data_IF_147862700173
#
_entry.id   IF_147862700173
#
_cell.length_a   1.000
_cell.length_b   1.000
_cell.length_c   1.000
_cell.angle_alpha   90.00
_cell.angle_beta   90.00
_cell.angle_gamma   90.00
#
_symmetry.space_group_name_H-M   'P 1'
#
loop_
_entity.id
_entity.type
_entity.pdbx_description
1 polymer ?
#
# COMPACT_ATOMS: atom_id res chain seq x y z
N UNK A 1 -34.83 2.33 -9.82
CA UNK A 1 -34.08 2.74 -10.46
C UNK A 1 -32.47 3.49 -10.00
N UNK A 2 -32.77 3.96 -8.75
CA UNK A 2 -31.25 4.69 -7.78
C UNK A 2 -31.18 3.61 -7.02
N UNK A 3 -31.61 3.25 -6.44
CA UNK A 3 -30.50 1.71 -5.78
C UNK A 3 -30.04 0.78 -6.99
N UNK A 4 -30.33 0.58 -7.99
CA UNK A 4 -29.47 -0.22 -8.72
C UNK A 4 -28.21 0.56 -9.66
N UNK A 5 -28.59 2.30 -9.68
CA UNK A 5 -27.35 3.37 -9.78
C UNK A 5 -26.19 3.19 -8.92
N UNK A 6 -26.75 3.06 -7.41
CA UNK A 6 -25.54 3.03 -6.11
C UNK A 6 -25.23 2.01 -6.35
N UNK A 7 -25.76 0.78 -6.28
CA UNK A 7 -25.01 -0.41 -6.06
C UNK A 7 -24.15 -0.74 -7.26
N UNK A 8 -24.59 -0.35 -8.38
CA UNK A 8 -23.12 -0.65 -9.74
C UNK A 8 -22.33 0.70 -9.22
N UNK A 9 -22.53 1.64 -8.96
CA UNK A 9 -21.49 2.60 -8.83
C UNK A 9 -20.38 2.08 -7.30
N UNK A 10 -21.57 1.10 -6.23
CA UNK A 10 -20.77 0.54 -5.18
C UNK A 10 -19.56 -0.19 -5.96
N UNK A 11 -20.19 -1.36 -6.61
CA UNK A 11 -19.38 -2.57 -7.24
C UNK A 11 -18.13 -2.07 -8.08
N UNK A 12 -18.36 -1.04 -8.82
CA UNK A 12 -17.29 -0.56 -9.36
C UNK A 12 -16.22 -0.11 -8.86
N UNK A 13 -16.56 0.62 -7.77
CA UNK A 13 -15.71 1.27 -6.57
C UNK A 13 -15.24 0.31 -5.90
N UNK A 14 -15.60 -0.65 -5.02
CA UNK A 14 -15.10 -1.67 -4.55
C UNK A 14 -14.90 -2.95 -5.40
N UNK A 15 -14.26 -3.31 -6.69
CA UNK A 15 -14.46 -4.33 -7.13
C UNK A 15 -13.57 -5.43 -6.81
N UNK A 16 -12.39 -5.27 -5.66
CA UNK A 16 -11.73 -6.18 -4.86
C UNK A 16 -12.59 -6.69 -3.84
N UNK A 17 -13.16 -5.68 -3.51
CA UNK A 17 -14.47 -6.61 -2.52
C UNK A 17 -15.56 -7.84 -3.20
N UNK A 18 -16.06 -7.04 -4.34
CA UNK A 18 -17.28 -7.26 -4.97
C UNK A 18 -16.14 -8.88 -5.54
N UNK A 19 -15.47 -9.61 -5.82
CA UNK A 19 -14.68 -10.19 -6.21
C UNK A 19 -14.37 -10.91 -4.51
N UNK A 20 -13.84 -10.84 -3.81
CA UNK A 20 -13.72 -11.51 -2.80
C UNK A 20 -15.09 -11.90 -2.64
N UNK A 21 -16.54 -11.47 -1.51
CA UNK A 21 -17.74 -11.76 -1.49
C UNK A 21 -17.93 -12.91 -2.82
N UNK A 22 -17.85 -12.78 -4.08
CA UNK A 22 -18.48 -13.56 -5.06
C UNK A 22 -18.05 -14.69 -4.85
N UNK A 23 -16.24 -15.01 -4.88
CA UNK A 23 -15.97 -16.76 -4.27
C UNK A 23 -16.24 -16.82 -3.26
N UNK A 24 -15.97 -16.59 -1.92
CA UNK A 24 -16.95 -16.68 -0.85
C UNK A 24 -17.87 -17.56 -1.25
N UNK A 25 -18.80 -16.51 -1.31
CA UNK A 25 -20.44 -16.78 -2.05
C UNK A 25 -20.69 -18.15 -2.73
N UNK A 26 -20.11 -17.70 -3.38
CA UNK A 26 -19.42 -19.25 -4.65
C UNK A 26 -19.10 -20.68 -3.85
N UNK A 27 -18.17 -20.56 -3.06
CA UNK A 27 -17.25 -21.63 -2.44
C UNK A 27 -18.00 -21.96 -1.21
N UNK A 28 -18.89 -21.34 -1.07
CA UNK A 28 -20.09 -21.67 0.64
C UNK A 28 -20.86 -22.60 -0.18
N UNK A 29 -21.45 -22.62 -1.67
CA UNK A 29 -22.31 -23.10 -1.84
C UNK A 29 -21.67 -24.99 -2.66
N UNK A 30 -20.55 -24.67 -2.89
CA UNK A 30 -19.50 -26.11 -2.66
C UNK A 30 -19.39 -26.66 -1.30
N UNK A 31 -19.10 -25.98 -0.47
CA UNK A 31 -18.84 -26.30 0.69
C UNK A 31 -19.54 -25.36 2.08
N UNK A 32 -21.14 -26.05 2.06
CA UNK A 32 -22.17 -25.52 3.19
C UNK A 32 -20.92 -25.03 4.29
N UNK A 33 -21.35 -23.34 5.05
CA UNK A 33 -20.84 -23.17 6.10
C UNK A 33 -21.31 -23.78 7.53
N UNK A 34 -20.21 -24.41 8.04
CA UNK A 34 -20.21 -25.49 9.33
C UNK A 34 -19.00 -24.30 10.58
N UNK A 35 -18.53 -24.97 11.42
CA UNK A 35 -17.58 -24.47 12.65
C UNK A 35 -16.53 -24.41 12.31
N UNK A 36 -15.78 -25.11 10.93
CA UNK A 36 -14.65 -24.94 10.41
C UNK A 36 -14.36 -23.35 10.12
N UNK A 37 -15.59 -22.46 9.75
CA UNK A 37 -15.24 -21.39 8.78
C UNK A 37 -15.00 -20.52 9.66
N UNK A 38 -15.31 -20.64 11.60
CA UNK A 38 -14.71 -19.50 12.12
C UNK A 38 -13.16 -19.48 12.20
N UNK A 39 -12.68 -20.95 12.29
CA UNK A 39 -11.33 -21.29 11.88
C UNK A 39 -10.34 -20.58 10.64
N UNK A 40 -11.32 -20.42 9.77
CA UNK A 40 -10.72 -19.79 8.56
C UNK A 40 -10.04 -18.57 8.82
N UNK A 41 -11.21 -17.49 9.47
CA UNK A 41 -10.59 -16.03 9.95
C UNK A 41 -9.44 -15.95 10.84
N UNK A 42 -8.62 -15.23 9.83
CA UNK A 42 -7.19 -14.59 10.98
C UNK A 42 -7.55 -13.32 11.58
N UNK A 43 -7.71 -13.72 12.85
CA UNK A 43 -8.46 -12.49 13.54
C UNK A 43 -7.07 -11.81 14.27
N UNK A 44 -5.93 -12.21 14.11
CA UNK A 44 -4.62 -11.09 14.50
C UNK A 44 -4.82 -10.61 13.38
N UNK A 45 -4.42 -11.12 12.55
CA UNK A 45 -4.39 -9.84 10.99
C UNK A 45 -5.19 -9.21 10.94
N UNK A 46 -6.40 -9.61 11.45
CA UNK A 46 -7.31 -8.66 11.11
C UNK A 46 -7.54 -7.36 11.77
N UNK A 47 -7.20 -7.68 13.49
CA UNK A 47 -6.96 -6.52 14.54
C UNK A 47 -5.90 -5.90 14.18
N UNK A 48 -5.02 -6.12 13.99
CA UNK A 48 -3.41 -5.65 13.92
C UNK A 48 -3.80 -4.63 12.15
N UNK A 49 -4.66 -5.24 11.48
CA UNK A 49 -5.05 -3.97 10.26
C UNK A 49 -5.44 -2.69 10.41
N UNK A 50 -6.98 -3.55 11.54
CA UNK A 50 -7.68 -2.27 11.98
C UNK A 50 -7.09 -1.08 13.10
N UNK A 51 -6.11 -1.62 13.86
CA UNK A 51 -5.56 -0.72 14.14
C UNK A 51 -4.56 -0.09 13.66
N UNK A 52 -3.59 -0.39 13.10
CA UNK A 52 -3.04 0.50 12.47
C UNK A 52 -3.55 1.08 11.41
N UNK A 53 -4.54 0.71 10.92
CA UNK A 53 -5.44 1.73 9.43
C UNK A 53 -6.06 2.77 10.58
N UNK A 54 -6.62 2.63 11.93
CA UNK A 54 -7.11 3.83 12.37
C UNK A 54 -6.29 4.60 13.59
N UNK A 55 -4.93 4.15 13.82
CA UNK A 55 -3.89 4.87 14.16
C UNK A 55 -3.31 6.14 12.94
N UNK A 56 -3.03 5.10 12.36
CA UNK A 56 -2.38 6.15 11.10
C UNK A 56 -3.69 7.37 10.25
N UNK A 57 -4.69 6.88 10.65
CA UNK A 57 -5.81 7.75 9.92
C UNK A 57 -5.84 9.30 10.80
N UNK A 58 -5.30 8.63 12.53
CA UNK A 58 -5.69 9.83 13.07
C UNK A 58 -4.59 11.00 13.13
N UNK A 59 -3.27 10.07 12.72
CA UNK A 59 -2.10 11.01 12.57
C UNK A 59 -2.23 11.27 11.37
N UNK A 60 -3.12 11.56 10.37
CA UNK A 60 -3.00 11.71 8.76
C UNK A 60 -4.33 12.78 9.21
N UNK A 61 -5.07 12.66 10.00
CA UNK A 61 -5.79 14.17 10.16
C UNK A 61 -5.31 15.22 11.00
N UNK A 62 -4.24 14.61 11.97
CA UNK A 62 -4.05 15.73 12.29
C UNK A 62 -2.56 16.24 11.73
N UNK A 63 -2.66 16.15 10.76
CA UNK A 63 -1.36 16.65 9.30
C UNK A 63 -0.02 16.21 9.58
N UNK A 64 0.07 15.18 10.82
CA UNK A 64 1.75 15.04 10.42
C UNK A 64 2.56 14.96 9.61
N UNK A 65 1.75 13.86 8.34
CA UNK A 65 2.89 13.85 7.61
C UNK A 65 2.89 14.77 6.36
N UNK A 66 1.71 15.87 6.19
CA UNK A 66 2.10 16.70 5.40
C UNK A 66 3.02 17.93 6.02
N UNK A 67 2.98 18.39 8.08
CA UNK A 67 3.95 19.41 7.95
C UNK A 67 5.32 18.99 8.09
N UNK A 68 5.53 17.73 8.04
CA UNK A 68 6.99 16.81 7.46
C UNK A 68 7.01 17.26 6.05
N UNK A 69 6.49 16.92 5.27
CA UNK A 69 6.65 17.58 3.82
C UNK A 69 6.87 19.11 3.85
N UNK A 70 5.97 19.61 4.51
CA UNK A 70 6.44 20.87 4.25
C UNK A 70 7.62 21.18 4.50
N UNK A 71 8.40 20.57 5.86
CA UNK A 71 9.61 21.13 6.74
C UNK A 71 10.88 20.56 5.93
N UNK A 72 10.24 19.46 5.10
CA UNK A 72 12.36 19.01 3.93
C UNK A 72 11.84 19.63 3.05
N UNK A 73 10.37 19.92 2.44
CA UNK A 73 10.31 21.29 1.22
C UNK A 73 10.76 22.43 0.72
N UNK A 74 11.38 22.44 2.49
CA UNK A 74 11.31 24.26 2.26
C UNK A 74 12.84 24.08 2.64
N UNK A 75 13.66 23.14 2.39
CA UNK A 75 15.28 23.13 1.95
C UNK A 75 15.70 22.86 0.81
N UNK A 76 15.03 22.42 -0.34
CA UNK A 76 14.80 22.29 -1.32
C UNK A 76 15.26 23.99 -1.98
N UNK A 77 16.42 23.63 -3.28
CA UNK A 77 16.95 24.73 -3.89
C UNK A 77 16.63 24.61 -4.86
N UNK A 78 16.19 23.04 -5.74
CA UNK A 78 16.65 23.40 -7.31
C UNK A 78 15.46 21.84 -7.53
N UNK A 79 15.37 21.55 -9.46
CA UNK A 79 14.18 20.77 -9.40
C UNK A 79 14.34 19.49 -8.82
N UNK A 80 15.68 19.64 -9.17
CA UNK A 80 16.41 17.93 -8.76
C UNK A 80 15.85 17.57 -7.19
N UNK A 81 16.70 18.28 -6.67
CA UNK A 81 16.09 18.23 -4.96
C UNK A 81 14.44 17.76 -4.04
N UNK A 82 14.02 18.76 -5.55
CA UNK A 82 12.41 18.79 -5.96
C UNK A 82 11.81 17.74 -5.44
N UNK A 83 12.00 17.35 -6.43
CA UNK A 83 11.53 15.63 -6.86
C UNK A 83 12.11 14.58 -6.60
N UNK A 84 13.21 14.18 -5.65
CA UNK A 84 13.98 13.45 -5.08
C UNK A 84 13.01 13.66 -3.75
N UNK A 85 12.50 14.66 -3.04
CA UNK A 85 12.03 14.64 -2.06
C UNK A 85 10.87 13.84 -1.66
N UNK A 86 9.88 14.85 -2.86
CA UNK A 86 8.77 14.22 -2.83
C UNK A 86 8.45 12.50 -3.41
N UNK A 87 9.44 12.25 -4.26
CA UNK A 87 9.50 10.49 -4.44
C UNK A 87 10.04 9.90 -3.04
N UNK A 88 10.72 10.54 -2.35
CA UNK A 88 11.24 9.84 -1.50
C UNK A 88 10.22 10.01 -0.02
N UNK A 89 9.74 10.77 -0.19
CA UNK A 89 8.61 11.13 1.04
C UNK A 89 7.82 9.40 0.83
N UNK A 90 7.09 8.98 -0.46
CA UNK A 90 6.05 8.21 -0.72
C UNK A 90 7.12 7.12 -0.36
N UNK A 91 8.66 6.53 -0.48
CA UNK A 91 9.40 5.71 -0.31
C UNK A 91 9.67 5.78 0.93
N UNK A 92 9.69 6.34 1.89
CA UNK A 92 9.82 6.48 3.63
C UNK A 92 8.70 6.40 4.16
N UNK A 93 7.93 7.13 3.93
CA UNK A 93 6.51 6.83 4.80
C UNK A 93 5.85 5.69 4.38
N UNK A 94 6.15 5.33 3.26
CA UNK A 94 5.28 3.74 3.00
C UNK A 94 5.91 2.51 4.06
N UNK A 95 6.88 2.97 4.34
CA UNK A 95 7.42 1.65 5.43
C UNK A 95 7.34 1.79 6.52
N UNK A 96 6.31 3.26 6.88
CA UNK A 96 5.60 3.38 8.09
C UNK A 96 4.10 3.19 8.44
N UNK A 97 3.34 4.00 7.51
CA UNK A 97 1.98 4.04 6.79
C UNK A 97 1.31 3.18 6.03
N UNK A 98 1.93 2.67 5.71
CA UNK A 98 1.78 2.06 4.54
C UNK A 98 1.15 2.75 2.88
N UNK A 99 1.53 1.87 2.03
CA UNK A 99 1.96 2.61 0.43
C UNK A 99 0.89 3.22 0.19
N UNK A 100 -0.76 2.86 0.44
CA UNK A 100 -2.08 3.81 -0.07
C UNK A 100 -1.75 4.69 0.85
N UNK A 101 -2.03 4.86 2.40
CA UNK A 101 -1.83 5.99 2.99
C UNK A 101 -1.00 6.97 2.39
N UNK A 102 -0.19 6.81 1.89
CA UNK A 102 1.56 7.67 1.29
C UNK A 102 1.13 7.84 0.46
N UNK A 103 0.34 7.18 -0.78
CA UNK A 103 0.11 8.18 -1.72
C UNK A 103 -0.78 9.03 -1.88
N UNK A 104 -2.10 8.31 -1.19
CA UNK A 104 -3.14 9.57 -0.85
C UNK A 104 -3.08 10.56 -0.19
N UNK A 105 -1.62 10.59 0.33
CA UNK A 105 -1.25 11.93 1.28
C UNK A 105 -0.26 12.66 0.27
N UNK A 106 0.99 12.37 -0.73
CA UNK A 106 1.68 13.16 -1.18
C UNK A 106 1.47 12.82 -2.45
N UNK A 107 0.65 12.29 -3.42
CA UNK A 107 0.24 12.57 -4.41
C UNK A 107 -0.69 13.98 -4.93
N UNK A 108 -1.44 14.20 -3.93
CA UNK A 108 -2.18 15.16 -3.94
C UNK A 108 -1.65 16.70 -3.29
N UNK A 109 -0.58 16.69 -2.49
CA UNK A 109 0.68 17.24 -1.89
C UNK A 109 1.53 17.95 -3.14
N UNK A 110 2.05 16.39 -4.18
CA UNK A 110 2.56 16.73 -5.15
C UNK A 110 2.20 17.99 -6.19
N UNK A 111 0.55 17.40 -6.24
CA UNK A 111 0.12 19.03 -7.67
C UNK A 111 0.22 20.12 -6.66
N UNK A 112 -0.09 20.52 -5.38
CA UNK A 112 0.05 21.41 -4.46
C UNK A 112 1.11 22.18 -5.29
N UNK A 113 1.99 21.39 -4.54
CA UNK A 113 3.69 22.00 -4.89
C UNK A 113 4.26 22.58 -6.55
N UNK A 114 3.77 21.29 -7.06
CA UNK A 114 3.91 21.85 -8.91
C UNK A 114 3.64 23.12 -9.30
N UNK A 115 1.91 23.24 -9.05
CA UNK A 115 0.92 24.32 -9.30
C UNK A 115 1.80 25.55 -9.02
N UNK A 116 2.10 25.46 -7.50
CA UNK A 116 2.77 26.73 -7.22
C UNK A 116 4.38 26.88 -7.54
N UNK A 117 4.83 26.04 -8.30
CA UNK A 117 6.07 26.21 -9.07
C UNK A 117 5.81 26.67 -10.52
N UNK A 118 4.85 26.52 -10.96
CA UNK A 118 4.17 27.18 -12.60
C UNK A 118 3.44 25.94 -13.13
N UNK A 119 2.75 26.34 -14.08
CA UNK A 119 1.80 25.77 -15.02
C UNK A 119 2.65 24.88 -15.74
N UNK A 120 4.06 25.00 -16.32
CA UNK A 120 4.58 24.51 -17.14
C UNK A 120 5.65 23.29 -16.39
N UNK A 121 5.16 23.66 -14.92
CA UNK A 121 5.72 22.50 -14.24
C UNK A 121 4.58 20.86 -14.00
N UNK A 122 3.91 21.66 -13.65
CA UNK A 122 2.34 20.52 -13.63
C UNK A 122 2.35 19.98 -15.01
N UNK A 123 2.68 20.33 -16.12
CA UNK A 123 2.59 19.65 -17.28
C UNK A 123 3.85 18.90 -17.86
N UNK A 124 5.05 19.17 -17.38
CA UNK A 124 6.37 18.82 -17.56
C UNK A 124 6.66 17.56 -16.51
N UNK A 125 6.37 17.53 -14.78
CA UNK A 125 6.92 16.80 -13.78
C UNK A 125 5.93 15.67 -13.71
N UNK A 126 4.59 16.35 -12.97
CA UNK A 126 3.45 15.98 -12.34
C UNK A 126 3.14 14.41 -13.09
N UNK A 127 2.99 14.00 -14.23
CA UNK A 127 3.22 12.82 -14.52
C UNK A 127 4.21 12.04 -14.14
N UNK A 128 5.19 12.16 -14.77
CA UNK A 128 6.32 11.70 -14.48
C UNK A 128 7.21 11.11 -12.68
N UNK A 129 6.70 12.35 -12.13
CA UNK A 129 7.27 12.33 -10.83
C UNK A 129 6.22 11.90 -9.86
N UNK A 130 4.50 11.72 -10.18
CA UNK A 130 3.55 10.72 -9.74
C UNK A 130 4.03 9.26 -10.00
N UNK A 131 4.43 8.99 -11.22
CA UNK A 131 4.87 7.22 -11.45
C UNK A 131 5.74 6.61 -10.75
N UNK A 132 7.30 7.97 -10.12
CA UNK A 132 8.29 7.66 -9.40
C UNK A 132 7.37 7.36 -8.00
N UNK A 133 6.14 8.30 -8.13
CA UNK A 133 6.09 8.21 -6.25
C UNK A 133 5.08 6.66 -6.23
N UNK A 134 4.48 6.27 -7.66
CA UNK A 134 3.88 4.88 -6.89
C UNK A 134 4.65 3.77 -6.97
N UNK A 135 5.28 4.03 -7.98
CA UNK A 135 6.68 3.02 -7.37
C UNK A 135 7.28 3.38 -5.94
N UNK A 136 7.62 4.13 -5.42
CA UNK A 136 8.03 4.67 -4.57
C UNK A 136 8.01 3.74 -3.53
N UNK A 137 6.27 4.37 -3.16
CA UNK A 137 5.42 3.55 -2.61
C UNK A 137 5.02 2.32 -1.93
N UNK A 138 5.06 1.50 -3.54
CA UNK A 138 5.06 -0.03 -3.29
C UNK A 138 6.70 -0.65 -3.30
N UNK A 139 7.70 -0.03 -3.79
CA UNK A 139 8.97 -0.41 -3.53
C UNK A 139 9.61 -0.05 -1.82
N UNK A 140 9.38 0.98 -1.44
CA UNK A 140 9.30 1.19 0.19
C UNK A 140 8.63 0.60 1.27
N UNK A 141 7.21 0.47 0.37
CA UNK A 141 6.64 -0.53 1.69
C UNK A 141 6.76 -1.76 1.88
N UNK A 142 7.35 -2.49 1.21
CA UNK A 142 8.05 -4.19 0.91
C UNK A 142 9.37 -4.15 2.39
N UNK A 143 9.84 -3.16 2.60
CA UNK A 143 10.92 -3.17 3.42
C UNK A 143 10.58 -3.56 4.73
N UNK A 144 9.01 -3.56 5.65
CA UNK A 144 8.72 -3.68 6.42
C UNK A 144 7.50 -4.50 6.43
N UNK A 145 7.19 -5.37 7.78
CA UNK A 145 5.77 -6.35 7.96
C UNK A 145 4.45 -4.55 7.62
N UNK A 146 4.70 -3.99 8.23
CA UNK A 146 3.64 -3.00 8.24
C UNK A 146 3.28 -1.88 6.96
N UNK A 147 3.94 -1.94 6.08
CA UNK A 147 4.38 -1.62 5.07
C UNK A 147 2.99 -1.57 4.09
N UNK A 148 2.34 -2.86 4.10
CA UNK A 148 1.14 -3.04 3.35
C UNK A 148 0.78 -4.73 3.81
N UNK A 149 -0.67 -4.02 3.50
CA UNK A 149 -1.38 -5.67 4.50
C UNK A 149 -1.37 -7.01 3.93
N UNK A 150 -0.24 -7.49 2.90
CA UNK A 150 -0.02 -8.40 2.54
C UNK A 150 1.39 -8.89 3.31
N UNK A 151 1.93 -8.24 3.52
CA UNK A 151 3.07 -8.40 4.27
C UNK A 151 2.80 -8.76 5.75
N UNK A 152 2.32 -7.96 6.07
CA UNK A 152 1.81 -8.08 7.74
C UNK A 152 1.24 -9.29 7.41
N UNK A 153 -0.20 -9.71 7.01
CA UNK A 153 -0.78 -10.92 6.93
C UNK A 153 0.50 -12.38 6.72
N UNK A 154 1.66 -11.97 5.21
CA UNK A 154 2.51 -13.15 4.73
C UNK A 154 3.70 -13.39 6.42
N UNK A 155 3.81 -12.26 7.05
CA UNK A 155 4.84 -11.88 8.21
C UNK A 155 4.33 -12.61 9.58
N UNK A 156 2.90 -12.65 9.64
CA UNK A 156 2.29 -13.22 10.69
C UNK A 156 1.93 -14.88 10.52
N UNK A 157 2.23 -15.18 9.17
CA UNK A 157 2.35 -16.85 9.07
C UNK A 157 3.86 -17.66 9.19
N UNK A 158 4.30 -16.65 9.50
CA UNK A 158 6.17 -16.91 9.84
C UNK A 158 6.58 -16.87 11.58
N UNK A 159 7.47 -17.45 11.55
CA UNK A 159 8.31 -17.67 12.36
C UNK A 159 8.91 -16.39 13.15
N UNK A 160 9.58 -15.63 11.71
CA UNK A 160 10.77 -14.48 11.57
C UNK A 160 10.64 -13.43 12.52
N UNK A 161 11.40 -13.09 12.69
CA UNK A 161 11.69 -11.24 13.45
C UNK A 161 10.99 -10.45 12.34
N UNK A 162 10.78 -9.27 13.25
CA UNK A 162 11.20 -7.85 12.34
C UNK A 162 12.19 -7.52 11.30
N UNK A 163 13.61 -8.02 12.22
CA UNK A 163 14.55 -8.25 11.66
C UNK A 163 14.91 -9.04 10.24
N UNK A 164 14.69 -10.18 10.52
CA UNK A 164 14.84 -11.15 9.63
C UNK A 164 14.01 -10.58 8.34
N UNK A 165 12.58 -10.33 8.25
CA UNK A 165 11.76 -9.75 7.65
C UNK A 165 12.83 -8.95 6.64
N UNK A 166 12.87 -7.80 7.42
CA UNK A 166 14.09 -6.64 6.93
C UNK A 166 15.07 -6.69 6.23
N UNK A 167 16.07 -7.96 6.04
CA UNK A 167 16.94 -8.44 6.28
C UNK A 167 16.78 -9.18 4.74
N UNK A 168 15.62 -9.64 4.67
CA UNK A 168 15.45 -10.46 3.41
C UNK A 168 14.86 -9.58 2.64
N UNK A 169 14.57 -8.14 2.33
CA UNK A 169 13.34 -7.25 1.74
C UNK A 169 14.77 -6.55 1.50
N UNK A 170 15.84 -6.60 1.84
CA UNK A 170 16.47 -5.21 2.23
C UNK A 170 17.04 -4.66 0.49
N UNK A 171 18.12 -5.98 0.40
CA UNK A 171 18.49 -6.01 -1.37
C UNK A 171 17.57 -5.27 -2.05
N UNK A 172 16.33 -5.36 -2.29
CA UNK A 172 15.39 -5.27 -3.19
C UNK A 172 15.67 -3.79 -2.91
N UNK A 173 14.79 -3.55 -1.98
CA UNK A 173 14.58 -2.29 -1.62
C UNK A 173 15.87 -0.95 -1.78
N UNK A 174 17.29 -1.42 -1.70
CA UNK A 174 18.21 -0.42 -2.08
C UNK A 174 18.94 -0.65 -3.15
N UNK A 175 18.54 -1.38 -4.10
CA UNK A 175 18.09 -1.48 -5.47
C UNK A 175 17.05 -0.49 -5.88
N UNK A 176 15.94 -0.20 -5.70
CA UNK A 176 14.84 -0.06 -6.10
C UNK A 176 15.06 1.62 -5.67
N UNK A 177 15.56 1.84 -4.70
CA UNK A 177 16.01 2.81 -4.04
C UNK A 177 16.97 3.63 -5.12
N UNK A 178 18.19 2.97 -5.33
CA UNK A 178 18.70 4.03 -6.15
C UNK A 178 18.43 3.81 -7.94
N UNK A 179 17.92 3.03 -8.51
CA UNK A 179 17.03 3.15 -9.48
C UNK A 179 16.13 4.25 -9.11
N UNK A 180 15.51 4.42 -8.49
CA UNK A 180 14.10 5.60 -8.38
C UNK A 180 14.75 6.68 -8.58
N UNK A 181 16.43 6.96 -7.71
CA UNK A 181 17.04 8.29 -7.62
C UNK A 181 17.67 8.36 -8.89
N UNK A 182 18.52 7.56 -9.39
CA UNK A 182 18.32 7.60 -11.18
C UNK A 182 17.30 8.30 -11.68
N UNK A 183 16.38 7.53 -11.94
CA UNK A 183 14.86 8.08 -13.03
C UNK A 183 15.01 9.41 -12.57
N UNK A 184 14.94 10.13 -10.96
CA UNK A 184 14.01 11.16 -10.63
C UNK A 184 15.43 12.18 -11.12
N UNK A 185 16.64 12.04 -11.40
CA UNK A 185 17.36 13.11 -11.63
C UNK A 185 17.41 12.75 -13.55
N UNK A 186 16.73 11.76 -13.95
CA UNK A 186 16.92 11.79 -15.31
C UNK A 186 15.52 12.79 -15.79
N UNK A 187 14.77 12.60 -14.91
CA UNK A 187 13.40 13.38 -15.13
C UNK A 187 13.33 14.74 -14.91
N UNK A 188 13.87 15.07 -13.54
CA UNK A 188 14.20 17.03 -13.47
C UNK A 188 15.06 17.48 -14.51
N UNK A 189 16.64 16.56 -14.63
CA UNK A 189 17.17 17.57 -15.73
C UNK A 189 16.38 17.16 -17.48
N UNK A 190 15.91 16.50 -17.89
CA UNK A 190 15.01 16.80 -19.03
C UNK A 190 13.44 17.36 -19.12
N UNK A 191 13.07 17.74 -17.90
CA UNK A 191 12.36 18.61 -17.63
C UNK A 191 12.47 19.79 -18.44
N UNK A 192 13.47 20.45 -18.12
CA UNK A 192 14.21 21.86 -18.53
C UNK A 192 13.65 23.47 -16.74
N UNK A 193 12.92 22.57 -16.22
CA UNK A 193 12.33 23.66 -15.53
C UNK A 193 13.44 24.00 -14.18
N UNK A 194 13.81 25.23 -14.02
CA UNK A 194 14.17 25.93 -13.00
C UNK A 194 13.55 26.64 -11.76
N UNK A 195 13.58 25.32 -10.70
CA UNK A 195 12.57 25.97 -9.23
C UNK A 195 13.86 26.62 -8.56
N UNK A 196 13.49 27.97 -8.42
CA UNK A 196 13.59 28.70 -7.61
C UNK A 196 13.47 29.14 -6.17
N UNK A 197 13.62 28.30 -5.16
CA UNK A 197 13.52 28.75 -3.65
C UNK A 197 11.75 28.16 -3.37
N UNK A 198 11.86 26.89 -2.92
CA UNK A 198 10.52 26.49 -2.61
C UNK A 198 10.14 27.63 -1.12
N UNK A 199 10.74 28.18 -0.61
CA UNK A 199 10.70 28.70 0.85
C UNK A 199 9.27 29.36 0.60
N UNK A 200 9.22 30.30 -0.46
CA UNK A 200 8.13 31.78 -0.74
C UNK A 200 6.72 30.70 -0.84
N UNK A 201 6.72 29.23 -1.29
CA UNK A 201 5.33 28.89 -1.67
C UNK A 201 4.56 27.73 -0.33
N UNK A 202 4.84 27.57 0.75
CA UNK A 202 4.29 26.93 1.68
C UNK A 202 3.93 27.58 2.82
N UNK A 203 3.35 29.34 2.89
CA UNK A 203 3.35 30.19 4.05
C UNK A 203 2.10 30.32 4.35
N UNK A 204 0.82 29.26 4.08
CA UNK A 204 -0.10 28.97 4.62
C UNK A 204 -0.05 28.14 5.48
N UNK A 205 0.11 28.04 6.84
CA UNK A 205 -0.36 27.52 7.90
C UNK A 205 -2.25 27.29 7.84
N UNK A 206 -2.81 26.90 7.40
CA UNK A 206 -3.74 26.11 8.08
C UNK A 206 -3.54 25.58 9.92
N UNK A 207 -3.78 26.50 10.48
CA UNK A 207 -4.00 26.66 11.83
C UNK A 207 -5.01 25.45 12.27
N UNK A 208 -5.12 24.07 12.07
CA UNK A 208 -5.98 23.34 12.50
C UNK A 208 -5.84 23.29 13.90
N UNK A 209 -7.33 23.79 14.38
CA UNK A 209 -7.53 23.50 15.78
C UNK A 209 -7.11 22.18 16.97
N UNK A 210 -5.80 21.81 16.75
CA UNK A 210 -5.24 20.33 17.14
C UNK A 210 -5.18 20.21 18.83
N UNK A 211 -6.27 19.43 19.13
CA UNK A 211 -6.24 19.20 20.49
C UNK A 211 -4.71 18.56 20.80
N UNK A 212 -4.05 19.33 21.54
CA UNK A 212 -2.54 19.28 21.88
C UNK A 212 -2.16 17.54 22.32
N UNK A 213 -3.23 17.13 22.73
CA UNK A 213 -2.98 15.57 23.76
C UNK A 213 -2.89 14.55 22.66
N UNK A 214 -4.03 14.57 21.41
CA UNK A 214 -4.15 13.48 20.07
C UNK A 214 -2.78 13.29 19.92
N UNK A 215 -2.02 13.97 19.43
CA UNK A 215 -0.70 13.26 18.58
C UNK A 215 -0.41 12.42 19.86
N UNK A 216 0.37 12.94 20.92
CA UNK A 216 1.03 11.85 21.72
C UNK A 216 0.35 10.41 22.27
N UNK A 217 -1.33 11.00 22.04
CA UNK A 217 -1.15 9.23 22.40
C UNK A 217 -1.88 8.61 20.78
N UNK A 218 -2.20 9.15 19.80
CA UNK A 218 -1.75 8.45 18.71
C UNK A 218 -0.05 7.65 18.46
N UNK A 219 0.92 8.39 18.65
CA UNK A 219 1.94 8.25 18.71
C UNK A 219 2.18 6.81 19.82
N UNK A 220 1.91 6.72 21.14
CA UNK A 220 1.94 5.82 21.79
C UNK A 220 1.34 4.71 21.38
N UNK A 221 -0.21 4.72 20.63
CA UNK A 221 -0.81 3.66 20.31
C UNK A 221 -0.17 2.93 18.92
N UNK A 222 0.35 3.93 18.64
CA UNK A 222 1.19 3.35 17.18
C UNK A 222 2.87 2.59 17.62
N UNK A 223 2.95 2.59 18.88
CA UNK A 223 4.09 2.53 19.80
C UNK A 223 3.76 0.49 19.91
N UNK A 224 2.25 0.85 20.33
CA UNK A 224 1.45 -0.24 20.91
C UNK A 224 1.36 -1.21 19.79
N UNK A 225 0.93 -0.14 18.95
CA UNK A 225 0.83 -1.40 17.72
C UNK A 225 2.45 -2.58 17.03
N UNK A 226 3.30 -1.52 17.17
CA UNK A 226 4.09 -1.73 16.60
C UNK A 226 5.07 -3.20 17.65
N UNK A 227 4.35 -2.92 18.86
CA UNK A 227 4.81 -4.03 19.87
C UNK A 227 4.26 -5.15 19.40
N UNK A 228 3.08 -5.41 19.19
CA UNK A 228 2.21 -6.06 18.52
C UNK A 228 2.48 -7.17 17.63
N UNK A 229 2.95 -6.49 16.48
CA UNK A 229 3.65 -6.90 15.36
C UNK A 229 4.68 -7.39 15.33
N UNK A 230 5.61 -7.12 16.35
CA UNK A 230 6.83 -7.58 16.98
C UNK A 230 6.49 -8.77 17.82
N UNK A 231 5.17 -9.14 18.17
CA UNK A 231 4.65 -10.50 18.73
C UNK A 231 4.94 -10.17 20.32
N UNK A 232 5.30 -9.05 20.92
CA UNK A 232 5.67 -8.61 22.35
C UNK A 232 4.12 -7.97 23.20
N UNK A 233 3.53 -8.18 22.42
CA UNK A 233 1.86 -7.62 23.14
C UNK A 233 0.70 -8.45 22.31
N UNK A 234 0.22 -8.95 22.82
CA UNK A 234 -1.32 -10.26 22.23
C UNK A 234 -2.26 -9.02 21.47
N UNK A 235 -2.70 -9.51 20.54
CA UNK A 235 -3.85 -8.60 19.40
C UNK A 235 -4.96 -8.40 19.80
N UNK A 236 -5.24 -8.69 21.36
CA UNK A 236 -6.73 -8.37 21.25
C UNK A 236 -6.50 -7.32 22.77
N UNK A 237 -5.11 -6.96 23.39
CA UNK A 237 -5.18 -6.17 23.92
C UNK A 237 -5.04 -4.89 23.28
N UNK A 238 -4.48 -5.39 22.04
CA UNK A 238 -3.91 -3.69 21.55
C UNK A 238 -5.42 -3.57 20.80
N UNK A 239 -6.16 -4.52 20.38
CA UNK A 239 -7.50 -4.27 19.90
C UNK A 239 -8.14 -3.26 21.02
N UNK A 240 -8.35 -3.83 22.05
CA UNK A 240 -9.09 -3.11 22.99
C UNK A 240 -8.35 -1.47 23.32
N UNK A 241 -7.56 -1.66 23.47
CA UNK A 241 -6.50 -0.54 23.87
C UNK A 241 -7.09 0.38 22.95
N UNK A 242 -6.82 0.62 21.92
CA UNK A 242 -6.71 1.67 20.19
C UNK A 242 -8.41 1.53 20.40
N UNK A 243 -9.58 0.17 20.31
CA UNK A 243 -11.18 0.76 19.89
C UNK A 243 -11.54 1.75 20.97
N UNK A 244 -11.10 1.53 22.23
CA UNK A 244 -11.22 2.14 23.04
C UNK A 244 -10.95 3.80 23.25
N UNK A 245 -9.81 3.69 23.32
CA UNK A 245 -9.12 5.26 23.33
C UNK A 245 -9.58 6.06 22.19
N UNK A 246 -9.78 5.58 20.57
CA UNK A 246 -9.66 6.23 19.39
C UNK A 246 -11.35 6.26 19.78
N UNK A 247 -12.37 5.45 20.57
CA UNK A 247 -13.92 5.82 20.80
C UNK A 247 -13.61 7.17 21.50
N UNK A 248 -12.93 7.10 22.20
CA UNK A 248 -13.03 8.41 23.83
C UNK A 248 -12.38 9.42 23.09
N UNK A 249 -11.69 9.51 22.84
CA UNK A 249 -10.76 10.65 22.56
C UNK A 249 -11.50 11.09 20.93
N UNK A 250 -11.13 10.54 20.08
CA UNK A 250 -11.30 11.04 18.36
C UNK A 250 -12.67 9.59 17.72
N UNK A 251 -13.25 9.64 17.95
CA UNK A 251 -14.62 8.40 17.45
C UNK A 251 -14.88 8.91 16.29
N UNK A 252 -14.63 10.25 15.69
CA UNK A 252 -14.77 10.43 14.13
C UNK A 252 -13.77 10.15 13.55
N UNK A 253 -12.68 9.28 13.84
CA UNK A 253 -11.38 8.82 13.05
C UNK A 253 -12.05 7.08 12.48
N UNK A 254 -12.49 6.59 13.43
CA UNK A 254 -12.97 5.33 12.87
C UNK A 254 -13.69 5.22 11.97
N UNK A 255 -14.72 6.31 11.27
CA UNK A 255 -15.26 6.00 10.29
C UNK A 255 -14.41 6.11 8.85
N UNK A 256 -12.96 6.30 8.51
CA UNK A 256 -11.76 6.61 7.91
C UNK A 256 -11.39 5.37 8.11
N UNK A 257 -11.66 4.44 8.50
CA UNK A 257 -11.03 2.78 8.35
C UNK A 257 -10.97 2.26 7.30
N UNK A 258 -10.13 1.97 6.46
CA UNK A 258 -10.81 0.87 5.39
C UNK A 258 -11.66 -0.46 5.61
N UNK A 259 -12.65 -0.19 5.86
CA UNK A 259 -13.38 -1.65 6.64
C UNK A 259 -13.98 -2.12 5.09
N UNK A 260 -13.46 -1.69 3.92
CA UNK A 260 -13.94 -2.83 2.56
C UNK A 260 -12.64 -3.95 2.38
N UNK A 261 -11.63 -3.30 3.12
CA UNK A 261 -9.96 -4.13 2.85
C UNK A 261 -9.92 -5.43 3.65
N UNK A 262 -10.15 -5.03 5.19
CA UNK A 262 -11.06 -5.64 6.06
C UNK A 262 -12.04 -6.68 5.32
N UNK A 263 -13.15 -6.91 5.09
CA UNK A 263 -13.98 -7.13 4.66
C UNK A 263 -13.48 -8.17 3.45
N UNK A 264 -12.95 -8.06 2.87
CA UNK A 264 -12.05 -8.53 1.67
C UNK A 264 -11.18 -9.64 2.17
N UNK A 265 -10.38 -9.15 3.15
CA UNK A 265 -9.54 -10.42 3.97
C UNK A 265 -10.84 -11.81 4.48
N UNK A 266 -11.57 -10.98 5.05
CA UNK A 266 -12.54 -12.01 5.46
C UNK A 266 -13.39 -12.71 4.28
N UNK A 267 -13.58 -12.06 3.20
CA UNK A 267 -13.88 -13.26 1.84
C UNK A 267 -12.78 -13.77 1.25
N UNK A 268 -11.82 -13.82 1.36
CA UNK A 268 -11.04 -14.62 0.95
C UNK A 268 -10.32 -15.78 1.52
N UNK A 269 -10.57 -15.38 2.73
CA UNK A 269 -9.91 -16.04 4.18
C UNK A 269 -11.08 -17.66 3.76
N UNK A 270 -12.69 -17.45 3.57
CA UNK A 270 -13.69 -17.85 3.62
C UNK A 270 -13.34 -18.42 2.41
N UNK A 271 -13.07 -18.50 1.25
CA UNK A 271 -13.03 -18.75 -0.20
C UNK A 271 -11.52 -19.44 -0.01
N UNK A 272 -10.62 -19.26 0.51
CA UNK A 272 -8.82 -20.00 0.72
C UNK A 272 -9.61 -21.28 1.40
N UNK A 273 -10.17 -21.12 2.47
CA UNK A 273 -10.69 -22.35 3.97
C UNK A 273 -11.43 -23.13 2.87
N UNK A 274 -12.10 -22.51 2.60
CA UNK A 274 -12.95 -24.11 1.17
C UNK A 274 -12.76 -24.55 0.23
N UNK A 275 -11.64 -23.83 -0.21
CA UNK A 275 -10.52 -24.46 -1.45
C UNK A 275 -9.96 -25.46 -0.74
N UNK A 276 -9.37 -25.24 0.38
CA UNK A 276 -8.22 -25.80 0.93
C UNK A 276 -9.12 -27.36 1.34
N UNK A 277 -10.04 -27.48 1.63
CA UNK A 277 -10.65 -28.46 1.51
C UNK A 277 -11.23 -29.92 0.67
N UNK A 278 -10.94 -28.74 -0.90
CA UNK A 278 -11.21 -29.56 -2.18
C UNK A 278 -9.79 -29.68 -2.49
N UNK A 279 -9.40 -31.25 -2.43
CA UNK A 279 -8.16 -32.08 -2.83
C UNK A 279 -7.32 -31.63 -4.58
N UNK A 280 -8.64 -32.17 -5.15
CA UNK A 280 -8.09 -31.56 -6.49
C UNK A 280 -8.06 -29.98 -6.86
N UNK A 281 -8.64 -28.97 -6.00
CA UNK A 281 -7.59 -27.74 -6.03
C UNK A 281 -6.43 -27.36 -5.71
N UNK A 282 -6.59 -28.12 -4.16
CA UNK A 282 -5.02 -27.98 -4.29
C UNK A 282 -4.07 -28.79 -4.87
N UNK A 283 -4.50 -29.66 -5.29
CA UNK A 283 -3.22 -30.61 -6.02
C UNK A 283 -3.03 -29.62 -7.18
N UNK A 284 -4.02 -29.15 -8.29
CA UNK A 284 -4.06 -27.84 -9.79
C UNK A 284 -2.77 -26.97 -8.73
N UNK A 285 -3.05 -26.23 -7.52
CA UNK A 285 -2.63 -25.15 -7.32
C UNK A 285 -1.31 -25.26 -7.21
N UNK A 286 -1.15 -26.63 -5.99
CA UNK A 286 0.26 -27.05 -5.92
C UNK A 286 1.37 -27.11 -7.07
N UNK A 287 0.81 -28.08 -8.22
CA UNK A 287 1.34 -27.88 -9.31
C UNK A 287 1.66 -26.73 -10.15
N UNK A 288 1.22 -25.71 -10.09
CA UNK A 288 1.50 -24.75 -10.79
C UNK A 288 2.57 -24.06 -9.88
N UNK A 289 2.34 -24.03 -8.63
CA UNK A 289 3.23 -22.73 -7.17
C UNK A 289 4.51 -23.69 -7.03
N UNK A 290 4.39 -25.05 -7.11
CA UNK A 290 5.68 -25.73 -6.71
C UNK A 290 7.18 -25.49 -7.15
N UNK A 291 7.93 -25.02 -6.69
CA UNK A 291 8.88 -24.35 -7.08
C UNK A 291 9.29 -22.74 -7.68
N UNK A 292 8.10 -22.13 -7.58
CA UNK A 292 8.06 -21.04 -8.76
C UNK A 292 7.11 -19.92 -8.15
N UNK A 293 7.20 -19.70 -6.81
CA UNK A 293 6.31 -19.57 -5.71
C UNK A 293 6.48 -18.02 -6.08
N UNK A 294 7.67 -17.54 -6.29
CA UNK A 294 8.33 -16.07 -6.60
C UNK A 294 7.22 -15.53 -8.03
N UNK A 295 7.63 -16.34 -8.97
CA UNK A 295 6.74 -15.78 -10.44
C UNK A 295 5.48 -16.25 -10.43
N UNK A 296 4.98 -17.15 -9.50
CA UNK A 296 3.73 -17.76 -9.42
C UNK A 296 2.67 -16.48 -8.97
N UNK A 297 3.32 -16.04 -7.80
CA UNK A 297 2.86 -14.65 -7.26
C UNK A 297 3.18 -13.69 -7.86
N UNK A 298 4.08 -13.07 -8.82
CA UNK A 298 4.42 -11.99 -9.54
C UNK A 298 3.11 -12.32 -10.70
N UNK A 299 3.11 -13.36 -11.54
CA UNK A 299 2.40 -13.36 -12.27
C UNK A 299 0.46 -13.44 -11.64
N UNK A 300 -0.21 -13.96 -10.60
CA UNK A 300 -0.87 -14.05 -10.01
C UNK A 300 -1.37 -12.57 -9.40
N UNK A 301 -0.78 -11.57 -8.92
CA UNK A 301 -0.79 -10.19 -8.89
C UNK A 301 -0.98 -9.29 -9.99
N UNK A 302 -0.55 -9.68 -10.97
CA UNK A 302 -1.39 -9.00 -12.26
C UNK A 302 -2.51 -9.03 -12.86
N UNK A 303 -3.20 -10.10 -11.98
CA UNK A 303 -4.54 -10.52 -12.57
C UNK A 303 -5.16 -9.90 -11.31
N UNK A 304 -5.02 -10.25 -10.38
CA UNK A 304 -5.96 -10.19 -9.11
C UNK A 304 -5.51 -9.03 -7.78
N UNK A 305 -4.29 -8.37 -8.16
CA UNK A 305 -3.67 -7.40 -6.84
C UNK A 305 -2.95 -8.90 -6.35
N UNK A 306 -2.04 -7.98 -6.10
CA UNK A 306 -0.43 -8.57 -4.55
C UNK A 306 -1.45 -9.10 -3.94
N UNK A 307 -2.53 -7.94 -2.91
CA UNK A 307 -3.34 -8.78 -1.54
C UNK A 307 -4.12 -9.71 -1.59
N UNK A 308 -4.89 -9.86 -2.49
CA UNK A 308 -5.48 -11.49 -2.97
C UNK A 308 -4.36 -12.67 -3.39
N UNK A 309 -3.28 -11.76 -4.16
CA UNK A 309 -2.34 -13.51 -4.99
C UNK A 309 -2.02 -13.80 -3.43
N UNK A 310 -1.53 -12.92 -2.13
CA UNK A 310 -0.78 -13.31 -1.11
C UNK A 310 -1.48 -14.65 -0.45
N UNK A 311 -2.74 -13.51 -0.08
CA UNK A 311 -3.75 -14.29 0.51
C UNK A 311 -4.29 -15.52 -0.11
N UNK A 312 -4.34 -16.03 -1.21
CA UNK A 312 -4.63 -16.99 -2.17
C UNK A 312 -3.77 -17.98 -2.22
N UNK A 313 -2.65 -17.22 -2.45
CA UNK A 313 -0.98 -18.72 -2.67
C UNK A 313 -0.65 -18.91 -1.23
N UNK A 314 -0.82 -18.37 -0.31
CA UNK A 314 -0.46 -18.78 1.04
C UNK A 314 -0.98 -19.70 1.74
N UNK A 315 -1.80 -20.20 1.14
CA UNK A 315 -2.97 -21.24 1.09
C UNK A 315 -2.48 -22.42 1.10
N UNK A 316 -1.61 -22.73 -0.16
CA UNK A 316 -1.02 -23.62 -0.95
C UNK A 316 0.69 -24.42 -0.93
N UNK A 317 1.13 -23.17 -0.68
CA UNK A 317 2.61 -23.60 -0.14
C UNK A 317 2.99 -23.15 1.28
N UNK A 318 4.51 -23.69 1.29
CA UNK A 318 4.96 -23.47 2.88
C UNK A 318 5.70 -22.28 2.54
N UNK A 319 6.38 -22.13 1.25
CA UNK A 319 7.45 -21.06 0.91
C UNK A 319 6.83 -20.04 1.51
N UNK A 320 6.54 -19.43 2.60
CA UNK A 320 6.03 -17.67 2.65
C UNK A 320 7.06 -17.10 2.18
N UNK A 321 8.23 -17.26 2.51
CA UNK A 321 9.37 -16.09 2.25
C UNK A 321 9.30 -16.03 0.78
N UNK A 322 9.33 -16.91 -0.04
CA UNK A 322 9.07 -16.59 -1.72
C UNK A 322 7.81 -15.77 -1.80
N UNK A 323 6.39 -15.96 -0.92
CA UNK A 323 5.84 -15.58 -1.32
C UNK A 323 5.99 -14.58 -1.18
N UNK A 324 6.55 -13.94 -0.05
CA UNK A 324 6.65 -12.41 0.30
C UNK A 324 7.37 -11.12 -0.89
N UNK A 325 8.43 -12.25 -1.28
CA UNK A 325 9.18 -11.88 -2.04
C UNK A 325 7.93 -11.64 -3.83
N UNK A 326 7.56 -12.44 -4.06
CA UNK A 326 6.90 -12.83 -5.39
C UNK A 326 6.17 -11.05 -5.08
N UNK A 327 5.26 -11.25 -4.16
CA UNK A 327 3.68 -10.56 -3.54
C UNK A 327 3.81 -9.07 -3.95
N UNK A 328 5.40 -8.58 -3.09
CA UNK A 328 6.07 -7.25 -3.10
C UNK A 328 6.45 -6.97 -4.58
N UNK A 329 7.07 -7.77 -5.56
CA UNK A 329 7.56 -7.74 -6.52
C UNK A 329 6.65 -7.29 -7.42
N UNK A 330 5.46 -8.27 -7.36
CA UNK A 330 4.35 -8.61 -7.71
C UNK A 330 3.23 -7.13 -7.99
N UNK A 331 3.33 -6.36 -7.32
CA UNK A 331 2.87 -4.82 -6.81
C UNK A 331 3.31 -4.09 -8.01
N UNK A 332 4.32 -4.41 -8.33
CA UNK A 332 4.90 -3.31 -9.75
C UNK A 332 3.51 -4.40 -11.20
N UNK A 333 4.11 -3.29 -12.15
CA UNK A 333 3.81 -4.25 -13.20
C UNK A 333 2.61 -3.51 -14.00
N UNK A 334 0.93 -3.73 -13.65
CA UNK A 334 -0.63 -3.14 -14.41
C UNK A 334 -0.76 -2.52 -13.18
N UNK A 335 -2.03 -1.54 -13.73
CA UNK A 335 -2.76 -0.89 -12.56
C UNK A 335 -3.51 -2.01 -11.55
N UNK A 336 -3.55 -2.64 -12.08
CA UNK A 336 -4.22 -3.79 -11.34
C UNK A 336 -3.58 -4.65 -9.93
N UNK A 337 -2.71 -4.79 -10.46
CA UNK A 337 -1.21 -5.58 -9.70
C UNK A 337 -1.02 -4.95 -8.13
N UNK A 338 -1.65 -3.67 -7.87
CA UNK A 338 -1.52 -3.10 -6.56
C UNK A 338 -2.55 -1.98 -6.26
N UNK A 339 -3.34 -1.75 -5.89
CA UNK A 339 -4.35 -0.75 -5.15
C UNK A 339 -3.79 0.43 -5.46
N UNK A 340 -2.50 0.74 -4.35
CA UNK A 340 -1.64 2.01 -4.60
C UNK A 340 -1.71 2.61 -6.25
N UNK A 341 -1.39 1.73 -7.18
CA UNK A 341 -1.35 1.86 -8.36
C UNK A 341 -2.88 2.79 -8.67
N UNK A 342 -3.77 1.94 -8.57
CA UNK A 342 -4.97 2.88 -8.84
C UNK A 342 -5.18 4.35 -8.26
N UNK A 343 -4.74 4.20 -6.81
CA UNK A 343 -5.13 5.40 -5.76
C UNK A 343 -4.35 6.96 -7.01
N UNK A 344 -2.95 6.24 -7.41
CA UNK A 344 -2.50 7.62 -7.84
C UNK A 344 -3.10 7.74 -9.21
N UNK A 345 -3.46 6.62 -10.45
CA UNK A 345 -4.18 6.96 -11.18
C UNK A 345 -5.41 7.73 -11.47
N UNK A 346 -5.95 7.59 -10.03
CA UNK A 346 -7.41 8.31 -9.66
C UNK A 346 -7.19 9.55 -9.85
N UNK A 347 -5.83 9.70 -8.88
CA UNK A 347 -5.33 11.34 -8.35
C UNK A 347 -5.00 11.84 -9.89
N UNK A 348 -4.41 11.55 -10.32
CA UNK A 348 -3.82 12.32 -11.86
C UNK A 348 -5.59 12.67 -12.72
N UNK A 349 -6.20 11.16 -13.04
CA UNK A 349 -7.58 11.35 -13.91
C UNK A 349 -8.25 12.40 -13.31
N UNK A 350 -8.48 13.09 -11.97
CA UNK A 350 -9.06 14.14 -11.51
C UNK A 350 -8.09 15.75 -11.36
N UNK A 351 -7.12 15.36 -11.62
CA UNK A 351 -6.38 16.34 -11.17
C UNK A 351 -5.88 17.35 -12.72
N UNK A 352 -5.60 16.39 -13.31
CA UNK A 352 -4.84 16.85 -14.62
C UNK A 352 -5.66 15.70 -15.96
N UNK A 353 -7.18 15.90 -16.12
CA UNK A 353 -8.17 14.41 -17.14
C UNK A 353 -7.50 14.10 -18.14
N UNK A 354 -6.79 15.30 -19.16
CA UNK A 354 -5.86 15.32 -20.14
C UNK A 354 -4.67 14.17 -20.39
N UNK A 355 -3.96 14.24 -19.27
CA UNK A 355 -3.10 13.60 -19.46
C UNK A 355 -3.02 12.20 -18.65
N UNK A 356 -3.76 11.41 -18.73
CA UNK A 356 -4.40 10.31 -18.32
C UNK A 356 -3.85 9.06 -19.30
N UNK A 357 -3.54 9.48 -20.70
CA UNK A 357 -2.73 8.17 -21.62
C UNK A 357 -1.69 8.07 -21.35
N UNK A 358 -0.84 9.59 -21.17
CA UNK A 358 0.40 9.92 -20.89
C UNK A 358 0.69 8.83 -19.78
N UNK A 359 -0.17 9.09 -18.63
CA UNK A 359 0.21 8.71 -16.71
C UNK A 359 0.56 7.15 -17.54
N UNK A 360 -0.97 6.78 -17.82
CA UNK A 360 -0.73 5.44 -18.15
C UNK A 360 0.47 4.92 -19.13
N UNK A 361 0.99 5.42 -20.04
CA UNK A 361 2.05 5.15 -20.82
C UNK A 361 3.21 4.63 -20.03
N UNK A 362 3.74 6.26 -19.32
CA UNK A 362 4.63 6.38 -18.60
C UNK A 362 5.01 5.21 -17.20
N UNK A 363 3.87 5.01 -16.35
CA UNK A 363 3.49 4.17 -15.58
C UNK A 363 3.44 2.37 -16.39
N UNK A 364 3.10 2.28 -17.17
CA UNK A 364 3.61 0.99 -17.71
C UNK A 364 4.99 0.76 -18.08
N UNK A 365 6.05 1.59 -18.76
CA UNK A 365 7.08 1.28 -19.12
C UNK A 365 8.20 1.55 -17.88
N UNK A 366 7.75 2.06 -17.00
CA UNK A 366 8.58 2.41 -16.07
C UNK A 366 8.47 0.94 -14.89
N UNK A 367 6.97 1.11 -14.56
CA UNK A 367 6.59 -0.10 -13.73
C UNK A 367 7.45 -1.58 -14.26
N UNK A 368 7.62 -1.53 -15.69
CA UNK A 368 8.01 -3.28 -16.35
C UNK A 368 9.28 -3.14 -15.99
N UNK A 369 9.90 -2.13 -16.80
CA UNK A 369 11.48 -1.97 -16.28
C UNK A 369 12.24 -2.01 -15.20
N UNK A 370 11.32 -1.41 -13.83
CA UNK A 370 11.85 -1.71 -12.71
C UNK A 370 11.25 -3.26 -12.26
N UNK A 371 10.05 -3.91 -12.10
CA UNK A 371 10.33 -5.63 -12.16
C UNK A 371 10.81 -6.30 -12.87
N UNK A 372 11.01 -5.80 -13.71
CA UNK A 372 12.06 -6.83 -14.96
C UNK A 372 13.80 -6.88 -13.86
N UNK A 373 13.72 -5.66 -13.64
CA UNK A 373 15.57 -5.41 -12.87
C UNK A 373 15.23 -6.62 -11.32
N UNK A 374 14.29 -6.44 -10.83
CA UNK A 374 14.06 -6.86 -9.78
C UNK A 374 13.55 -8.55 -9.49
N UNK A 375 13.11 -8.86 -10.40
CA UNK A 375 12.98 -10.29 -10.55
C UNK A 375 14.28 -10.64 -11.31
N UNK A 376 15.45 -9.91 -12.10
CA UNK A 376 16.20 -10.31 -12.19
C UNK A 376 17.12 -10.49 -11.31
N UNK A 377 17.28 -9.60 -10.51
CA UNK A 377 18.09 -9.42 -8.91
C UNK A 377 17.89 -10.87 -8.29
N UNK A 378 16.26 -11.26 -7.97
CA UNK A 378 16.13 -12.07 -7.15
C UNK A 378 16.51 -12.97 -8.17
N UNK A 379 16.78 -13.41 -9.16
CA UNK A 379 17.15 -14.60 -10.17
C UNK A 379 18.88 -14.93 -9.76
N UNK A 380 19.67 -13.57 -9.08
CA UNK A 380 20.91 -13.83 -8.83
C UNK A 380 20.87 -13.96 -7.37
N UNK A 381 20.15 -13.94 -6.41
CA UNK A 381 20.22 -13.44 -4.48
C UNK A 381 19.82 -15.58 -4.65
#
# INVERSE_FOLDING_TARGET
MEVKRKLSEFLKRETVLTVAILLAIVSAVMIPPDREYAGYIDFRTLSILFCLMTVMAGLQKLGVFRNIAKTLLRHTQNTIQLAEVLVLLCFIFSMIITNDVSLITFVPFTFIVLRLTGEEAVKKLAVPVIVLQTIAANLGSMLTPIGNPQNLYLYGKTQMSAGTFILLMLPYSLVSLLLLMICVVIVAKRSGIEVRGAEVLLTEDEKLEQKKYLLPAYLLLFVLCLLTVAHMIPYPVTLGTVALAVLLLDRGTLIKVDYSLLLTFVGFFIFIGNMGRMPAFCDFLQKIIGGKEVMTAVIASQVISNVPAALLLSGFTENITALIIGTNLGGLGTLIASMASLISYKQVARQIPGEKKKYFGWFTIANIVFLMILVLENCLL
#
